data_IF_929151229375
#
_entry.id   IF_929151229375
#
_cell.length_a   1.000
_cell.length_b   1.000
_cell.length_c   1.000
_cell.angle_alpha   90.00
_cell.angle_beta   90.00
_cell.angle_gamma   90.00
#
_symmetry.space_group_name_H-M   'P 1'
#
loop_
_entity.id
_entity.type
_entity.pdbx_description
1 polymer ?
#
# COMPACT_ATOMS: atom_id res chain seq x y z
N UNK A 1 -30.57 -17.62 11.08
CA UNK A 1 -29.20 -16.94 11.22
C UNK A 1 -29.37 -15.39 12.17
N UNK A 2 -29.46 -15.49 13.61
CA UNK A 2 -29.33 -14.20 14.19
C UNK A 2 -28.31 -13.41 14.83
N UNK A 3 -28.69 -11.83 14.65
CA UNK A 3 -27.48 -10.91 14.06
C UNK A 3 -26.23 -10.80 15.03
N UNK A 4 -25.40 -11.11 14.73
CA UNK A 4 -23.39 -10.68 15.67
C UNK A 4 -23.50 -9.49 16.03
N UNK A 5 -24.03 -8.79 14.85
CA UNK A 5 -24.29 -7.05 15.79
C UNK A 5 -25.40 -7.02 16.44
N UNK A 6 -26.05 -7.49 17.11
CA UNK A 6 -27.13 -7.04 18.05
C UNK A 6 -26.25 -7.68 19.19
N UNK A 7 -25.83 -8.98 19.15
CA UNK A 7 -25.42 -9.56 20.31
C UNK A 7 -24.24 -8.56 21.10
N UNK A 8 -23.24 -8.16 20.15
CA UNK A 8 -21.88 -7.46 20.72
C UNK A 8 -22.42 -6.04 21.25
N UNK A 9 -23.06 -5.44 20.37
CA UNK A 9 -24.05 -4.06 21.20
C UNK A 9 -24.41 -4.46 22.22
N UNK A 10 -25.21 -5.72 22.70
CA UNK A 10 -25.42 -5.70 24.10
C UNK A 10 -24.52 -6.07 24.73
N UNK A 11 -23.45 -6.85 24.46
CA UNK A 11 -22.73 -7.11 25.54
C UNK A 11 -21.40 -6.03 25.92
N UNK A 12 -21.51 -4.82 24.89
CA UNK A 12 -20.76 -3.76 24.94
C UNK A 12 -21.93 -2.72 25.94
N UNK A 13 -23.26 -2.73 26.26
CA UNK A 13 -24.21 -1.92 26.90
C UNK A 13 -24.21 -2.53 28.33
N UNK A 14 -23.92 -3.76 28.58
CA UNK A 14 -23.44 -4.31 29.63
C UNK A 14 -22.46 -4.05 30.52
N UNK A 15 -21.17 -3.90 29.69
CA UNK A 15 -20.18 -3.84 30.55
C UNK A 15 -19.91 -2.42 30.67
N UNK A 16 -20.73 -1.49 29.98
CA UNK A 16 -20.61 -0.08 30.34
C UNK A 16 -21.55 0.16 31.44
N UNK A 17 -22.95 -0.32 31.86
CA UNK A 17 -23.39 -0.26 32.75
C UNK A 17 -22.72 -0.68 34.12
N UNK A 18 -22.14 -1.73 34.13
CA UNK A 18 -20.84 -2.27 34.80
C UNK A 18 -19.79 -1.30 35.05
N UNK A 19 -19.24 -0.78 34.61
CA UNK A 19 -18.22 0.43 34.67
C UNK A 19 -18.97 1.45 35.43
N UNK A 20 -20.02 1.99 35.07
CA UNK A 20 -20.85 3.28 35.65
C UNK A 20 -21.45 2.69 37.30
N UNK A 21 -21.98 1.47 37.63
CA UNK A 21 -22.10 1.09 39.00
C UNK A 21 -21.11 1.21 39.97
N UNK A 22 -19.50 0.73 39.36
CA UNK A 22 -18.62 0.84 40.18
C UNK A 22 -18.33 2.19 40.27
N UNK A 23 -18.31 3.35 38.99
CA UNK A 23 -17.87 4.51 39.25
C UNK A 23 -18.61 5.57 40.75
N UNK A 24 -20.34 5.01 40.17
CA UNK A 24 -21.46 5.91 41.58
C UNK A 24 -20.98 5.11 43.04
N UNK A 25 -20.34 3.79 43.07
CA UNK A 25 -20.01 3.54 44.09
C UNK A 25 -18.62 4.10 44.83
N UNK A 26 -18.20 4.47 43.78
CA UNK A 26 -16.75 4.77 44.28
C UNK A 26 -17.18 6.50 45.19
N UNK A 27 -17.78 7.02 43.82
CA UNK A 27 -18.58 8.13 44.24
C UNK A 27 -19.13 8.76 45.45
N UNK A 28 -19.81 7.56 45.93
CA UNK A 28 -20.78 7.30 47.00
C UNK A 28 -19.87 7.57 48.27
N UNK A 29 -18.67 7.41 47.98
CA UNK A 29 -17.59 7.64 49.39
C UNK A 29 -17.20 6.29 50.52
N UNK A 30 -17.64 5.07 49.96
CA UNK A 30 -17.16 4.11 50.80
C UNK A 30 -15.80 3.99 50.98
N UNK A 31 -14.86 4.64 51.10
CA UNK A 31 -13.32 4.10 51.53
C UNK A 31 -13.53 4.60 52.69
N UNK A 32 -13.16 3.28 53.71
CA UNK A 32 -12.65 2.91 54.58
C UNK A 32 -10.99 4.02 55.04
N UNK A 33 -10.92 5.28 55.45
CA UNK A 33 -9.83 6.16 55.55
C UNK A 33 -8.67 5.18 56.87
N UNK A 34 -8.07 4.56 55.84
CA UNK A 34 -6.92 3.90 56.89
C UNK A 34 -6.22 4.56 56.99
N UNK A 35 -5.43 5.87 58.26
CA UNK A 35 -4.49 5.88 58.77
C UNK A 35 -3.53 5.80 57.84
N UNK A 36 -2.71 7.34 57.37
CA UNK A 36 -1.54 7.00 56.89
C UNK A 36 -0.20 6.95 57.37
N UNK A 37 -0.24 5.67 57.89
CA UNK A 37 1.18 5.35 57.92
C UNK A 37 2.31 5.14 56.80
N UNK A 38 2.74 5.83 56.98
CA UNK A 38 3.95 5.72 55.99
C UNK A 38 4.82 4.65 55.21
N UNK A 39 4.28 3.75 54.83
CA UNK A 39 4.40 2.98 54.24
C UNK A 39 5.90 3.15 53.48
N UNK A 40 7.11 2.22 54.18
CA UNK A 40 8.60 2.60 53.48
C UNK A 40 8.20 1.90 51.79
N UNK A 41 8.15 3.01 50.45
CA UNK A 41 7.84 2.12 49.50
C UNK A 41 9.13 0.50 48.88
N UNK A 42 9.54 0.77 49.29
CA UNK A 42 11.27 -0.28 49.22
C UNK A 42 12.23 -0.33 50.17
N UNK A 43 11.68 -0.12 51.84
CA UNK A 43 12.51 -1.13 52.69
C UNK A 43 12.50 -1.79 53.48
N UNK A 44 13.06 -2.69 53.60
CA UNK A 44 12.63 -3.97 54.59
C UNK A 44 12.75 -3.82 55.96
N UNK A 45 12.18 -3.97 56.86
CA UNK A 45 12.36 -3.75 58.38
C UNK A 45 13.43 -4.64 59.26
N UNK A 46 12.82 -5.90 58.83
CA UNK A 46 13.20 -7.09 59.28
C UNK A 46 15.00 -7.03 58.17
N UNK A 47 15.40 -6.93 57.24
CA UNK A 47 17.04 -6.93 57.20
C UNK A 47 17.36 -5.64 56.66
N UNK A 48 16.96 -4.51 56.69
CA UNK A 48 17.54 -3.36 56.45
C UNK A 48 17.75 -2.73 55.72
N UNK A 49 17.33 -3.23 54.41
CA UNK A 49 17.73 -3.49 52.81
C UNK A 49 17.00 -2.83 52.11
N UNK A 50 17.59 -2.36 51.06
CA UNK A 50 16.89 -2.19 49.41
C UNK A 50 15.49 -3.86 49.33
N UNK A 51 14.05 -3.63 49.52
CA UNK A 51 13.35 -5.24 48.49
C UNK A 51 14.02 -4.94 47.33
N UNK A 52 14.58 -6.26 47.41
CA UNK A 52 14.31 -6.86 45.79
C UNK A 52 13.69 -7.31 45.41
N UNK A 53 13.68 -6.56 44.34
CA UNK A 53 12.53 -7.13 43.66
C UNK A 53 12.41 -8.19 43.04
N UNK A 54 11.24 -9.44 43.47
CA UNK A 54 10.85 -11.11 43.36
C UNK A 54 10.92 -11.25 41.89
N UNK A 55 11.73 -10.66 40.93
CA UNK A 55 11.30 -10.85 39.43
C UNK A 55 12.42 -11.09 38.71
N UNK A 56 13.70 -11.88 39.97
CA UNK A 56 14.99 -12.45 38.97
C UNK A 56 14.54 -13.82 38.07
N UNK A 57 13.75 -13.37 37.52
CA UNK A 57 13.59 -15.10 37.00
C UNK A 57 12.09 -14.66 35.88
N UNK A 58 11.68 -13.99 36.03
CA UNK A 58 10.27 -13.81 34.92
C UNK A 58 10.82 -14.40 33.36
N UNK A 59 10.17 -15.18 32.81
CA UNK A 59 10.46 -15.14 31.38
C UNK A 59 10.64 -14.49 30.44
N UNK A 60 12.04 -13.40 30.24
CA UNK A 60 12.41 -12.95 29.32
C UNK A 60 11.58 -13.23 27.58
N UNK A 61 11.32 -12.00 26.82
CA UNK A 61 10.82 -12.29 26.03
C UNK A 61 12.17 -13.19 24.86
N UNK A 62 13.14 -12.73 25.15
CA UNK A 62 14.22 -13.74 24.65
C UNK A 62 14.22 -14.50 24.64
N UNK A 63 13.95 -15.27 25.85
CA UNK A 63 13.77 -16.52 25.57
C UNK A 63 12.74 -17.30 25.76
N UNK A 64 11.45 -16.50 25.06
CA UNK A 64 10.39 -16.87 24.49
C UNK A 64 10.34 -16.98 23.28
N UNK A 65 11.43 -16.34 22.36
CA UNK A 65 11.47 -16.40 21.09
C UNK A 65 13.13 -17.11 20.55
N UNK A 66 13.80 -17.66 21.69
CA UNK A 66 15.09 -18.78 21.31
C UNK A 66 14.38 -19.84 21.11
N UNK A 67 14.64 -20.28 19.54
CA UNK A 67 14.03 -21.34 19.12
C UNK A 67 12.74 -21.41 17.91
N UNK A 68 11.80 -19.90 18.20
CA UNK A 68 11.05 -19.87 16.97
C UNK A 68 11.66 -19.55 15.74
N UNK A 69 12.40 -19.02 15.57
CA UNK A 69 13.08 -19.02 14.01
C UNK A 69 13.44 -20.20 13.47
N UNK A 70 14.36 -20.85 14.65
CA UNK A 70 14.05 -22.72 13.72
C UNK A 70 13.09 -23.35 13.48
N UNK A 71 12.33 -23.50 14.26
CA UNK A 71 10.92 -23.69 14.27
C UNK A 71 10.22 -23.06 12.50
N UNK A 72 9.89 -21.85 12.32
CA UNK A 72 9.45 -21.37 11.21
C UNK A 72 10.46 -21.92 10.09
N UNK A 73 11.95 -22.19 10.23
CA UNK A 73 12.55 -22.49 8.87
C UNK A 73 12.25 -24.11 8.52
N UNK A 74 12.66 -25.26 9.35
CA UNK A 74 11.87 -26.54 9.54
C UNK A 74 11.12 -26.62 8.95
N UNK A 75 9.49 -25.21 9.39
CA UNK A 75 8.50 -25.71 8.93
C UNK A 75 7.90 -25.12 7.27
N UNK A 76 9.02 -23.82 7.05
CA UNK A 76 9.05 -23.77 5.78
C UNK A 76 9.92 -24.84 4.71
N UNK A 77 10.70 -25.34 5.28
CA UNK A 77 11.58 -26.27 4.31
C UNK A 77 10.63 -27.68 4.62
N UNK A 78 9.91 -28.09 5.34
CA UNK A 78 9.13 -28.82 4.97
C UNK A 78 7.87 -28.53 3.72
N UNK A 79 7.12 -27.74 4.38
CA UNK A 79 6.19 -27.01 3.25
C UNK A 79 6.53 -27.68 1.91
N UNK A 80 7.75 -27.23 1.13
CA UNK A 80 8.67 -26.90 0.22
C UNK A 80 9.19 -28.38 0.17
N UNK A 81 9.20 -29.32 0.94
CA UNK A 81 9.67 -29.92 0.74
C UNK A 81 7.85 -31.51 0.50
N UNK A 82 7.03 -30.98 0.91
CA UNK A 82 5.68 -31.48 0.23
C UNK A 82 5.92 -31.05 -1.17
N UNK A 83 5.74 -31.96 -2.08
CA UNK A 83 5.90 -32.35 -3.55
C UNK A 83 5.02 -31.40 -3.83
N UNK A 84 5.60 -30.32 -4.91
CA UNK A 84 4.70 -29.59 -5.72
C UNK A 84 3.18 -30.37 -6.50
N UNK A 85 1.98 -30.21 -5.91
CA UNK A 85 0.86 -30.46 -6.17
C UNK A 85 1.06 -30.71 -7.83
N UNK A 86 1.31 -31.78 -8.55
CA UNK A 86 1.26 -32.03 -9.68
C UNK A 86 -0.32 -32.11 -10.12
N UNK A 87 -1.05 -32.48 -9.31
CA UNK A 87 -2.57 -32.62 -9.66
C UNK A 87 -3.76 -31.65 -9.24
N UNK A 88 -3.13 -30.23 -8.51
CA UNK A 88 -3.49 -29.17 -8.93
C UNK A 88 -3.12 -27.93 -9.61
N UNK A 89 -1.96 -28.63 -10.77
CA UNK A 89 -1.44 -28.11 -11.64
C UNK A 89 -2.44 -28.16 -12.56
N UNK A 90 -3.30 -27.25 -13.29
CA UNK A 90 -4.38 -27.55 -14.25
C UNK A 90 -2.86 -28.05 -15.51
N UNK A 91 -3.19 -29.11 -15.99
CA UNK A 91 -2.86 -29.49 -17.33
C UNK A 91 -2.91 -28.20 -18.50
N UNK A 92 -1.98 -27.70 -19.17
CA UNK A 92 -1.95 -26.87 -20.08
C UNK A 92 -3.28 -26.67 -21.43
N UNK A 93 -4.15 -25.66 -20.91
CA UNK A 93 -5.22 -25.88 -22.12
C UNK A 93 -5.03 -25.39 -23.59
N UNK A 94 -4.99 -25.63 -24.72
CA UNK A 94 -4.46 -25.55 -26.04
C UNK A 94 -4.93 -24.53 -26.48
N UNK A 95 -6.22 -23.65 -26.11
CA UNK A 95 -6.53 -22.49 -26.57
C UNK A 95 -6.17 -21.28 -25.45
N UNK A 96 -5.46 -21.52 -24.04
CA UNK A 96 -5.80 -20.76 -22.92
C UNK A 96 -4.82 -19.47 -23.39
N UNK A 97 -3.88 -19.71 -24.06
CA UNK A 97 -2.88 -18.44 -24.38
C UNK A 97 -2.97 -17.66 -25.64
N UNK A 98 -4.17 -17.84 -26.26
CA UNK A 98 -4.47 -17.43 -27.26
C UNK A 98 -4.26 -15.68 -27.52
N UNK A 99 -5.25 -15.25 -26.22
CA UNK A 99 -4.72 -13.80 -25.89
C UNK A 99 -3.39 -12.91 -25.55
N UNK A 100 -2.51 -14.18 -25.28
CA UNK A 100 -1.32 -13.66 -24.62
C UNK A 100 -0.51 -13.47 -25.92
N UNK A 101 -0.38 -14.80 -26.92
CA UNK A 101 -0.11 -14.95 -28.12
C UNK A 101 -0.23 -14.12 -29.11
N UNK A 102 -1.32 -13.30 -29.43
CA UNK A 102 -1.96 -12.77 -29.79
C UNK A 102 -1.20 -11.45 -29.44
N UNK A 103 -1.54 -10.95 -28.56
CA UNK A 103 -0.67 -9.63 -28.03
C UNK A 103 0.58 -9.31 -28.26
N UNK A 104 1.24 -10.48 -27.78
CA UNK A 104 2.82 -11.01 -28.37
C UNK A 104 2.90 -10.00 -29.76
N UNK A 105 2.36 -10.84 -30.76
CA UNK A 105 1.91 -10.80 -32.15
C UNK A 105 1.87 -9.41 -32.08
N UNK A 106 0.58 -8.44 -31.92
CA UNK A 106 0.00 -7.08 -31.58
C UNK A 106 1.38 -6.12 -31.46
N UNK A 107 1.75 -6.55 -30.39
CA UNK A 107 2.95 -5.59 -29.83
C UNK A 107 3.92 -5.13 -30.59
N UNK A 108 4.04 -6.26 -31.21
CA UNK A 108 5.60 -6.19 -32.52
C UNK A 108 4.51 -5.28 -34.07
N UNK A 109 3.42 -5.19 -34.29
CA UNK A 109 2.73 -4.48 -35.16
C UNK A 109 2.51 -3.01 -34.96
N UNK A 110 2.33 -2.98 -33.62
CA UNK A 110 1.59 -1.60 -32.84
C UNK A 110 2.93 -0.88 -33.02
N UNK A 111 4.18 -1.15 -32.84
CA UNK A 111 5.16 -0.28 -33.24
C UNK A 111 5.62 0.50 -34.25
N UNK A 112 5.64 -0.70 -35.58
CA UNK A 112 5.65 -0.43 -36.60
C UNK A 112 4.58 0.78 -36.97
N UNK A 113 3.06 0.78 -36.38
CA UNK A 113 1.99 1.23 -36.72
C UNK A 113 2.58 2.64 -36.85
N UNK A 114 2.77 2.85 -35.23
CA UNK A 114 3.36 4.18 -34.38
C UNK A 114 4.43 4.58 -35.78
N UNK A 115 5.33 4.24 -35.69
CA UNK A 115 6.40 4.39 -36.56
C UNK A 115 5.83 5.46 -38.04
N UNK A 116 4.81 4.22 -38.43
CA UNK A 116 4.20 4.79 -39.75
C UNK A 116 3.40 6.00 -39.57
N UNK A 117 2.63 5.96 -38.32
CA UNK A 117 1.68 7.29 -38.36
C UNK A 117 2.52 8.07 -37.65
N UNK A 118 3.91 8.01 -37.26
CA UNK A 118 4.56 9.57 -37.27
C UNK A 118 5.44 9.96 -38.06
N UNK A 119 5.21 9.25 -38.81
CA UNK A 119 6.32 9.48 -40.20
C UNK A 119 5.42 10.05 -41.72
N UNK A 120 4.57 9.86 -41.31
CA UNK A 120 2.96 10.34 -41.99
C UNK A 120 2.74 11.65 -41.62
N UNK A 121 2.58 11.86 -40.21
CA UNK A 121 2.46 13.57 -39.79
C UNK A 121 3.67 14.36 -39.93
N UNK A 122 4.76 13.72 -40.10
CA UNK A 122 6.67 14.30 -40.56
C UNK A 122 6.02 14.99 -41.92
N UNK A 123 5.39 14.10 -42.35
CA UNK A 123 5.46 14.21 -44.26
C UNK A 123 4.47 15.57 -44.27
N UNK A 124 3.15 15.03 -43.77
CA UNK A 124 2.26 16.41 -43.80
C UNK A 124 2.44 17.67 -42.99
N UNK A 125 3.31 17.72 -41.90
CA UNK A 125 3.72 19.13 -41.05
C UNK A 125 4.75 19.39 -41.97
N UNK A 126 5.68 18.72 -42.73
CA UNK A 126 6.57 19.64 -43.81
C UNK A 126 5.66 19.96 -44.93
N UNK A 127 4.90 19.39 -45.59
CA UNK A 127 4.35 19.48 -46.70
C UNK A 127 3.30 20.82 -46.45
N UNK A 128 2.72 20.92 -45.31
CA UNK A 128 1.81 22.24 -44.85
C UNK A 128 2.70 23.60 -44.57
N UNK A 129 4.03 22.98 -43.47
CA UNK A 129 4.74 24.15 -44.36
C UNK A 129 5.74 24.79 -45.46
N UNK A 130 5.90 24.20 -46.29
CA UNK A 130 6.34 24.36 -47.99
C UNK A 130 4.90 24.72 -48.22
N UNK A 131 3.47 24.38 -48.18
CA UNK A 131 2.29 25.26 -48.70
C UNK A 131 2.47 26.91 -48.61
N UNK A 132 3.05 27.04 -46.98
CA UNK A 132 2.76 28.68 -45.96
C UNK A 132 3.94 28.95 -46.84
N UNK A 133 5.33 28.48 -46.99
CA UNK A 133 6.07 29.51 -47.24
C UNK A 133 6.11 30.07 -49.17
N UNK A 134 5.32 29.17 -49.43
CA UNK A 134 4.72 29.38 -51.00
C UNK A 134 3.85 30.48 -51.33
N UNK A 135 2.89 29.81 -50.77
CA UNK A 135 1.90 31.16 -50.62
C UNK A 135 2.62 32.76 -49.88
N UNK A 136 3.58 32.86 -48.98
CA UNK A 136 4.37 34.12 -48.20
C UNK A 136 5.30 34.50 -50.01
N UNK A 137 5.73 33.56 -50.39
CA UNK A 137 7.01 34.19 -51.48
C UNK A 137 6.02 34.36 -52.42
N UNK A 138 4.84 33.95 -53.01
CA UNK A 138 4.27 34.86 -53.90
C UNK A 138 3.70 36.29 -53.72
N UNK A 139 2.92 36.29 -52.23
CA UNK A 139 2.44 37.42 -51.78
C UNK A 139 3.66 38.52 -51.22
N UNK A 140 4.84 38.00 -51.52
CA UNK A 140 5.83 39.29 -51.01
C UNK A 140 6.49 39.84 -52.73
N UNK A 141 6.43 38.55 -53.80
CA UNK A 141 6.79 39.06 -55.15
C UNK A 141 5.21 39.34 -55.72
N UNK A 142 4.11 39.89 -55.25
CA UNK A 142 3.16 40.47 -56.43
C UNK A 142 3.48 41.71 -55.26
N UNK A 143 3.98 42.40 -54.11
CA UNK A 143 4.14 43.02 -53.54
C UNK A 143 5.21 43.98 -54.24
N UNK A 144 6.02 43.18 -54.74
CA UNK A 144 7.35 43.24 -55.04
C UNK A 144 7.05 44.38 -56.25
N UNK A 145 6.40 43.54 -57.33
CA UNK A 145 5.95 43.55 -58.98
C UNK A 145 5.19 45.27 -59.01
N UNK A 146 4.41 45.41 -57.70
CA UNK A 146 3.38 46.21 -57.57
C UNK A 146 4.04 48.02 -57.50
N UNK A 147 5.14 47.48 -56.71
CA UNK A 147 5.82 48.84 -55.40
C UNK A 147 6.65 48.78 -56.82
N UNK A 148 7.24 48.34 -57.87
CA UNK A 148 8.62 48.49 -58.94
C UNK A 148 7.67 49.14 -60.31
N UNK A 149 6.65 49.29 -60.20
CA UNK A 149 6.34 50.31 -61.21
C UNK A 149 5.52 51.50 -61.03
N UNK A 150 6.17 52.28 -59.64
CA UNK A 150 5.79 53.51 -59.84
C UNK A 150 6.84 54.37 -59.67
N UNK A 151 7.91 54.57 -60.66
CA UNK A 151 8.85 55.12 -60.38
C UNK A 151 9.86 55.43 -61.65
N UNK A 152 9.56 56.06 -62.58
CA UNK A 152 10.12 56.72 -63.85
C UNK A 152 9.54 58.18 -64.24
N UNK A 153 10.16 59.19 -63.76
CA UNK A 153 9.80 59.95 -64.04
C UNK A 153 10.94 60.41 -65.48
#
# INVERSE_FOLDING_TARGET
METNLAATAAARKERLIALRKRKDAHDAGETTATHFTFKQRNFDPETRQMRARDGAGEDTVEKAVEGLAEEIVQEDEARRAEELDLFNIQPKRPNWDLKRDMNARMAKLERKTNESIATIFRALARRAGLVLQLTRRRATAARHAQGGCGRRD
#
